data_IF_135898408579
#
_entry.id   IF_135898408579
#
_cell.length_a   1.000
_cell.length_b   1.000
_cell.length_c   1.000
_cell.angle_alpha   90.00
_cell.angle_beta   90.00
_cell.angle_gamma   90.00
#
_symmetry.space_group_name_H-M   'P 1'
#
loop_
_entity.id
_entity.type
_entity.pdbx_description
1 polymer ?
#
# COMPACT_ATOMS: atom_id res chain seq x y z
N UNK A 1 -19.03 -7.92 1.00
CA UNK A 1 -17.47 -8.00 0.93
C UNK A 1 -16.79 -7.22 1.25
N UNK A 2 -15.68 -7.50 1.95
CA UNK A 2 -15.14 -6.56 2.76
C UNK A 2 -13.00 -6.41 2.48
N UNK A 3 -12.26 -5.43 2.25
CA UNK A 3 -10.81 -5.98 2.02
C UNK A 3 -10.01 -5.96 2.94
N UNK A 4 -8.90 -6.60 3.63
CA UNK A 4 -8.00 -6.36 4.66
C UNK A 4 -7.06 -5.32 4.19
N UNK A 5 -6.80 -4.65 5.03
CA UNK A 5 -5.58 -3.37 4.49
C UNK A 5 -4.46 -3.74 5.64
N UNK A 6 -3.40 -4.04 4.98
CA UNK A 6 -2.10 -3.39 6.26
C UNK A 6 -1.30 -2.02 5.56
N UNK A 7 -0.54 -1.82 7.13
CA UNK A 7 0.48 -1.06 6.41
C UNK A 7 1.86 -1.64 6.06
N UNK A 8 2.46 -1.72 5.15
CA UNK A 8 3.78 -2.72 5.05
C UNK A 8 4.87 -1.69 5.27
N UNK A 9 6.16 -2.51 5.72
CA UNK A 9 7.54 -1.90 5.82
C UNK A 9 8.15 -2.40 4.11
N UNK A 10 8.79 -2.27 3.82
CA UNK A 10 10.22 -2.58 3.18
C UNK A 10 11.40 -2.20 3.40
N UNK A 11 12.13 -2.60 3.30
CA UNK A 11 13.98 -2.37 3.69
C UNK A 11 14.09 -1.14 2.51
N UNK A 12 14.80 -0.11 2.98
CA UNK A 12 15.11 0.64 2.06
C UNK A 12 16.53 1.41 2.61
N UNK A 13 16.92 2.50 1.81
CA UNK A 13 18.27 3.05 2.41
C UNK A 13 17.65 4.85 1.80
N UNK A 14 17.92 5.54 2.77
CA UNK A 14 18.49 5.30 4.27
C UNK A 14 17.25 5.40 5.08
N UNK A 15 16.31 5.16 4.62
CA UNK A 15 14.93 4.71 5.47
C UNK A 15 13.89 3.68 4.88
N UNK A 16 13.58 3.25 5.83
CA UNK A 16 12.59 2.15 5.28
C UNK A 16 11.60 2.42 4.60
N UNK A 17 11.03 1.93 3.46
CA UNK A 17 10.03 2.75 2.10
C UNK A 17 8.56 2.03 2.78
N UNK A 18 7.42 2.83 3.12
CA UNK A 18 6.17 2.68 3.59
C UNK A 18 5.47 2.12 2.74
N UNK A 19 4.20 1.17 2.73
CA UNK A 19 3.39 0.98 1.22
C UNK A 19 2.30 0.72 2.06
N UNK A 20 0.97 0.96 1.63
CA UNK A 20 -0.55 0.48 1.60
C UNK A 20 -1.01 -0.70 1.28
N UNK A 21 -1.17 -1.89 1.67
CA UNK A 21 -1.29 -3.31 0.81
C UNK A 21 -2.75 -3.46 1.17
N UNK A 22 -3.56 -3.43 0.04
CA UNK A 22 -5.08 -4.15 0.17
C UNK A 22 -5.16 -5.48 -0.34
N UNK A 23 -5.44 -5.80 0.16
CA UNK A 23 -5.87 -7.36 0.06
C UNK A 23 -7.07 -7.51 -0.98
N UNK A 24 -7.01 -7.59 -2.25
CA UNK A 24 -8.32 -7.39 -3.28
C UNK A 24 -8.97 -9.15 -4.13
N UNK A 25 -7.68 -10.00 -3.97
CA UNK A 25 -7.65 -11.35 -4.54
C UNK A 25 -7.87 -12.52 -3.34
N UNK A 26 -8.62 -13.51 -4.30
CA UNK A 26 -8.50 -15.07 -3.27
C UNK A 26 -7.22 -15.14 -3.24
N UNK A 27 -6.22 -15.68 -3.84
CA UNK A 27 -5.33 -15.99 -3.62
C UNK A 27 -4.31 -15.04 -2.84
N UNK A 28 -5.08 -14.01 -1.84
CA UNK A 28 -4.03 -13.03 -0.99
C UNK A 28 -3.33 -11.35 -1.63
N UNK A 29 -3.24 -11.64 -3.21
CA UNK A 29 -2.58 -10.92 -4.03
C UNK A 29 -3.91 -9.53 -3.66
N UNK A 30 -3.28 -8.37 -4.28
CA UNK A 30 -3.74 -7.24 -3.86
C UNK A 30 -3.42 -5.93 -4.57
N UNK A 31 -3.60 -4.92 -4.42
CA UNK A 31 -3.07 -3.48 -4.71
C UNK A 31 -2.17 -2.67 -4.11
N UNK A 32 -0.73 -2.06 -4.29
CA UNK A 32 -0.02 -1.49 -2.96
C UNK A 32 -0.38 0.37 -4.29
N UNK A 33 -0.59 1.09 -2.48
CA UNK A 33 -0.45 2.30 -2.56
C UNK A 33 1.06 2.58 -2.36
N UNK A 34 1.81 3.65 -2.33
CA UNK A 34 3.01 3.84 -2.14
C UNK A 34 3.27 5.23 -3.14
N UNK A 35 4.28 6.34 -2.15
CA UNK A 35 5.37 6.72 -3.11
C UNK A 35 6.33 6.74 -3.75
N UNK A 36 6.49 7.04 -4.76
CA UNK A 36 7.68 6.60 -5.56
C UNK A 36 8.59 7.61 -5.70
N UNK A 37 9.90 7.35 -6.19
CA UNK A 37 10.59 8.09 -6.37
C UNK A 37 11.61 9.56 -5.51
N UNK A 38 11.58 10.09 -5.71
CA UNK A 38 12.78 11.31 -4.73
C UNK A 38 12.56 12.27 -4.51
N UNK A 39 13.22 13.41 -3.69
CA UNK A 39 13.10 14.47 -3.37
C UNK A 39 13.01 15.75 -4.18
N UNK A 40 14.27 15.24 -5.13
CA UNK A 40 14.47 16.01 -6.18
C UNK A 40 13.62 15.84 -7.36
N UNK A 41 13.45 14.94 -7.96
CA UNK A 41 12.78 14.89 -9.19
C UNK A 41 10.79 14.57 -8.55
N UNK A 42 10.53 14.74 -7.68
CA UNK A 42 9.24 15.09 -7.08
C UNK A 42 8.99 13.22 -6.45
N UNK A 43 8.45 13.00 -5.08
CA UNK A 43 7.57 12.33 -4.90
C UNK A 43 5.91 11.86 -5.90
N UNK A 44 5.92 10.82 -6.11
CA UNK A 44 4.84 10.40 -6.71
C UNK A 44 4.24 9.49 -6.34
N UNK A 45 2.61 9.52 -5.76
CA UNK A 45 1.77 8.40 -5.83
C UNK A 45 1.48 7.45 -6.74
N UNK A 46 1.86 6.01 -6.51
CA UNK A 46 1.56 5.09 -6.83
C UNK A 46 0.99 3.95 -7.19
N UNK A 47 0.00 3.54 -7.39
CA UNK A 47 -1.02 2.67 -7.30
C UNK A 47 -0.65 1.39 -8.48
N UNK A 48 -0.62 0.15 -8.06
CA UNK A 48 -0.27 -0.75 -8.50
C UNK A 48 -1.29 -2.36 -8.40
N UNK A 49 -1.08 -3.36 -8.79
CA UNK A 49 -1.27 -5.07 -8.52
C UNK A 49 0.44 -5.01 -7.92
N UNK A 50 -0.28 -5.66 -6.96
CA UNK A 50 0.90 -6.61 -5.95
C UNK A 50 0.56 -7.89 -5.66
N UNK A 51 1.87 -8.89 -5.60
CA UNK A 51 2.02 -9.73 -4.71
C UNK A 51 1.79 -9.85 -3.32
N UNK A 52 1.57 -10.49 -2.66
CA UNK A 52 1.91 -10.35 -1.12
C UNK A 52 3.02 -9.82 -0.53
N UNK A 53 3.26 -9.21 0.32
CA UNK A 53 4.29 -8.17 0.49
C UNK A 53 5.51 -9.14 1.06
N UNK A 54 5.03 -10.52 1.58
CA UNK A 54 5.80 -11.37 2.37
C UNK A 54 6.58 -12.30 1.09
N UNK A 55 6.06 -12.08 -0.31
CA UNK A 55 6.89 -12.39 -1.21
C UNK A 55 8.69 -11.80 -1.52
N UNK A 56 8.32 -10.43 -1.30
CA UNK A 56 9.58 -9.61 -1.89
C UNK A 56 10.39 -9.64 -1.33
N UNK A 57 11.45 -9.71 -1.52
CA UNK A 57 13.13 -9.68 -0.73
C UNK A 57 13.35 -8.45 -0.15
N UNK A 58 12.86 -7.30 -0.22
CA UNK A 58 13.03 -6.72 0.67
C UNK A 58 11.25 -6.50 1.76
N UNK A 59 11.03 -7.42 1.85
CA UNK A 59 10.24 -7.40 3.02
C UNK A 59 10.87 -7.24 4.54
N UNK A 60 10.02 -6.34 5.37
CA UNK A 60 10.11 -6.69 7.03
C UNK A 60 9.14 -6.81 7.60
N UNK A 61 7.89 -6.22 7.44
CA UNK A 61 6.74 -6.31 8.06
C UNK A 61 5.73 -6.35 8.10
N UNK A 62 4.57 -6.50 8.33
CA UNK A 62 3.11 -5.74 7.87
C UNK A 62 2.64 -5.64 9.11
N UNK A 63 1.69 -4.47 9.26
CA UNK A 63 1.00 -4.45 10.61
C UNK A 63 -0.82 -3.66 9.78
N UNK A 64 -1.55 -4.58 10.79
CA UNK A 64 -2.94 -4.67 9.93
C UNK A 64 -3.61 -2.91 10.44
N UNK A 65 -4.12 -2.56 9.33
CA UNK A 65 -4.50 -1.37 9.55
C UNK A 65 -6.20 -1.20 9.82
N UNK A 66 -7.07 -1.97 9.04
CA UNK A 66 -8.55 -2.63 9.21
C UNK A 66 -9.07 -3.28 8.00
N UNK A 67 -10.42 -3.21 7.86
CA UNK A 67 -11.25 -3.44 6.92
C UNK A 67 -11.23 -2.12 5.71
N UNK A 68 -11.37 -2.67 4.61
CA UNK A 68 -12.16 -1.85 3.98
C UNK A 68 -13.63 -2.08 3.27
N UNK A 69 -14.80 -1.41 3.49
CA UNK A 69 -15.87 -2.20 2.88
C UNK A 69 -16.11 -2.20 0.94
N UNK A 70 -16.50 -3.33 0.41
CA UNK A 70 -16.19 -3.23 -1.07
C UNK A 70 -17.02 -1.71 -1.86
N UNK A 71 -18.36 -1.10 -0.94
CA UNK A 71 -18.77 0.13 -1.54
C UNK A 71 -17.77 1.51 -1.23
N UNK A 72 -16.30 1.15 -0.62
CA UNK A 72 -15.65 2.43 -0.63
C UNK A 72 -14.65 2.10 -1.55
N UNK A 73 -14.51 0.99 -1.94
CA UNK A 73 -13.44 0.72 -3.08
C UNK A 73 -13.53 1.67 -4.41
N UNK A 74 -14.89 1.11 -4.39
CA UNK A 74 -15.23 1.99 -5.48
C UNK A 74 -15.04 3.59 -5.89
N UNK A 75 -15.50 4.33 -4.61
CA UNK A 75 -15.39 5.69 -4.08
C UNK A 75 -13.68 6.19 -3.66
N UNK A 76 -12.90 6.38 -4.56
CA UNK A 76 -11.98 6.83 -4.20
C UNK A 76 -11.07 6.79 -3.51
N UNK A 77 -10.50 5.94 -3.08
CA UNK A 77 -9.69 5.21 -1.85
C UNK A 77 -8.60 6.44 -2.07
N UNK A 78 -8.15 6.62 -3.05
CA UNK A 78 -7.66 7.75 -2.92
C UNK A 78 -7.81 8.96 -2.17
N UNK A 79 -8.63 9.96 -2.07
CA UNK A 79 -8.83 10.36 -0.89
C UNK A 79 -8.65 10.25 0.96
N UNK A 80 -7.93 9.01 1.20
CA UNK A 80 -7.32 9.08 2.24
C UNK A 80 -5.91 9.28 2.72
N UNK A 81 -5.24 9.12 0.89
CA UNK A 81 -3.96 9.60 1.53
C UNK A 81 -3.26 10.89 0.84
N UNK A 82 -4.05 11.80 0.69
CA UNK A 82 -4.28 13.52 0.21
C UNK A 82 -4.73 14.17 1.45
N UNK A 83 -4.53 14.25 2.70
CA UNK A 83 -4.53 14.95 3.92
C UNK A 83 -3.62 14.90 4.93
N UNK A 84 -2.10 14.57 4.37
CA UNK A 84 -0.86 15.37 4.92
C UNK A 84 -0.14 16.15 3.96
N UNK A 85 -0.55 17.28 4.05
CA UNK A 85 0.02 18.80 3.61
C UNK A 85 -0.07 19.73 4.48
#
# INVERSE_FOLDING_TARGET
MSSEVYRVAYAGLPRDHHAIFVVTNDDESGHIFQMTGNIQNRMTFEDKPGKKPEESASFQSKVFVGKLSAAMRGRNFYRVFHTCG
#
